data_IF_664238072494
#
_entry.id   IF_664238072494
#
_cell.length_a   1.000
_cell.length_b   1.000
_cell.length_c   1.000
_cell.angle_alpha   90.00
_cell.angle_beta   90.00
_cell.angle_gamma   90.00
#
_symmetry.space_group_name_H-M   'P 1'
#
loop_
_entity.id
_entity.type
_entity.pdbx_description
1 polymer ?
#
# COMPACT_ATOMS: atom_id res chain seq x y z
N UNK A 1 3.29 9.78 -10.57
CA UNK A 1 3.36 8.96 -12.10
C UNK A 1 5.41 8.78 -11.78
N UNK A 2 5.25 7.05 -11.57
CA UNK A 2 6.57 6.48 -11.34
C UNK A 2 6.76 5.47 -12.44
N UNK A 3 8.36 5.85 -12.49
CA UNK A 3 8.97 4.59 -13.38
C UNK A 3 9.43 3.17 -12.74
N UNK A 4 9.03 2.08 -13.19
CA UNK A 4 9.64 1.01 -12.61
C UNK A 4 11.09 0.98 -13.18
N UNK A 5 12.57 1.19 -12.46
CA UNK A 5 13.50 1.08 -13.28
C UNK A 5 13.86 -0.31 -13.83
N UNK A 6 13.17 -1.17 -13.26
CA UNK A 6 13.48 -2.37 -14.06
C UNK A 6 12.30 -2.92 -15.13
N UNK A 7 11.41 -2.66 -15.43
CA UNK A 7 10.44 -2.54 -16.08
C UNK A 7 10.39 -1.43 -17.20
N UNK A 8 10.75 -0.48 -17.18
CA UNK A 8 10.61 0.73 -17.55
C UNK A 8 9.16 1.09 -17.46
N UNK A 9 7.98 0.34 -17.01
CA UNK A 9 6.48 0.42 -17.06
C UNK A 9 6.29 1.84 -16.31
N UNK A 10 5.44 2.42 -16.02
CA UNK A 10 5.07 3.73 -15.90
C UNK A 10 3.60 3.34 -14.81
N UNK A 11 3.78 3.55 -13.62
CA UNK A 11 2.80 3.28 -12.71
C UNK A 11 2.37 4.66 -12.09
N UNK A 12 0.91 5.08 -12.93
CA UNK A 12 -0.26 6.15 -12.14
C UNK A 12 -1.01 6.01 -10.68
N UNK A 13 -1.30 6.93 -10.10
CA UNK A 13 -1.70 6.50 -9.06
C UNK A 13 -3.06 6.35 -9.51
N UNK A 14 -4.15 5.93 -10.52
CA UNK A 14 -5.38 5.53 -10.65
C UNK A 14 -4.57 4.18 -10.94
N UNK A 15 -4.18 3.69 -11.40
CA UNK A 15 -3.57 2.61 -11.33
C UNK A 15 -3.18 1.70 -10.28
N UNK A 16 -2.39 2.24 -9.42
CA UNK A 16 -2.16 2.12 -8.10
C UNK A 16 -3.57 1.89 -7.43
N UNK A 17 -4.63 2.75 -7.59
CA UNK A 17 -5.58 2.80 -6.97
C UNK A 17 -6.44 1.62 -7.43
N UNK A 18 -6.88 1.40 -8.48
CA UNK A 18 -7.59 -0.10 -9.22
C UNK A 18 -6.92 -0.88 -8.59
N UNK A 19 -5.69 -1.53 -8.60
CA UNK A 19 -4.95 -2.53 -8.34
C UNK A 19 -5.54 -2.98 -7.26
N UNK A 20 -5.65 -1.86 -5.72
CA UNK A 20 -5.61 -1.77 -4.11
C UNK A 20 -6.55 -1.85 -4.63
N UNK A 21 -7.82 -1.66 -5.10
CA UNK A 21 -9.41 -2.29 -4.93
C UNK A 21 -9.89 -3.30 -5.52
N UNK A 22 -9.12 -3.60 -6.87
CA UNK A 22 -9.28 -4.83 -7.32
C UNK A 22 -8.74 -6.04 -6.18
N UNK A 23 -7.69 -6.10 -5.47
CA UNK A 23 -7.29 -6.62 -4.49
C UNK A 23 -8.14 -6.89 -3.41
N UNK A 24 -8.84 -5.42 -3.07
CA UNK A 24 -9.75 -5.94 -2.06
C UNK A 24 -10.63 -6.40 -2.69
N UNK A 25 -11.81 -6.58 -3.27
CA UNK A 25 -12.64 -7.07 -3.91
C UNK A 25 -11.66 -9.07 -4.16
N UNK A 26 -10.76 -9.04 -4.14
CA UNK A 26 -10.43 -10.65 -4.46
C UNK A 26 -10.38 -11.36 -2.97
N UNK A 27 -10.22 -10.35 -1.50
CA UNK A 27 -10.06 -10.69 -0.33
C UNK A 27 -11.59 -11.28 -0.17
N UNK A 28 -12.78 -10.99 -0.62
CA UNK A 28 -13.84 -10.62 -0.37
C UNK A 28 -14.74 -12.37 -0.78
N UNK A 29 -13.94 -12.28 -2.09
CA UNK A 29 -14.49 -13.30 -3.31
C UNK A 29 -14.35 -14.95 -2.64
N UNK A 30 -15.28 -15.69 -2.14
CA UNK A 30 -15.12 -16.86 -1.98
C UNK A 30 -15.30 -17.88 -3.46
N UNK A 31 -14.50 -18.48 -3.73
CA UNK A 31 -14.18 -19.96 -4.96
C UNK A 31 -15.22 -21.26 -3.95
N UNK A 32 -16.04 -21.58 -4.89
CA UNK A 32 -17.36 -22.51 -4.44
C UNK A 32 -16.68 -24.12 -5.38
N UNK A 33 -15.98 -24.04 -6.07
CA UNK A 33 -15.52 -24.89 -6.99
C UNK A 33 -14.15 -25.05 -7.05
N UNK A 34 -13.55 -26.14 -7.62
CA UNK A 34 -11.79 -26.24 -8.07
C UNK A 34 -11.50 -25.04 -9.15
N UNK A 35 -12.81 -25.40 -10.28
CA UNK A 35 -12.36 -24.12 -11.32
C UNK A 35 -12.16 -22.64 -10.73
N UNK A 36 -13.08 -22.26 -10.11
CA UNK A 36 -13.52 -21.12 -9.39
C UNK A 36 -11.85 -21.02 -8.48
N UNK A 37 -11.83 -22.24 -8.35
CA UNK A 37 -10.14 -21.70 -7.23
C UNK A 37 -8.74 -21.66 -7.69
N UNK A 38 -8.70 -22.28 -8.95
CA UNK A 38 -7.94 -22.18 -9.80
C UNK A 38 -7.99 -20.68 -10.81
N UNK A 39 -8.71 -20.16 -11.10
CA UNK A 39 -9.20 -19.01 -11.53
C UNK A 39 -8.60 -17.95 -10.56
N UNK A 40 -9.19 -18.06 -9.07
CA UNK A 40 -8.81 -17.34 -8.12
C UNK A 40 -7.37 -16.75 -8.21
N UNK A 41 -6.70 -18.22 -8.11
CA UNK A 41 -5.39 -18.22 -7.47
C UNK A 41 -4.24 -17.36 -8.94
N UNK A 42 -4.72 -18.01 -10.60
CA UNK A 42 -4.46 -17.47 -10.95
C UNK A 42 -4.33 -15.81 -10.96
N UNK A 43 -5.71 -15.12 -10.98
CA UNK A 43 -5.43 -13.62 -11.27
C UNK A 43 -5.04 -12.91 -10.19
N UNK A 44 -5.20 -13.54 -8.50
CA UNK A 44 -4.52 -13.15 -7.66
C UNK A 44 -3.13 -13.15 -7.58
N UNK A 45 -2.32 -14.55 -8.02
CA UNK A 45 -1.04 -14.18 -8.49
C UNK A 45 -0.61 -13.10 -9.32
N UNK A 46 -1.49 -13.01 -10.79
CA UNK A 46 -1.04 -11.72 -11.08
C UNK A 46 -1.24 -10.78 -10.97
N UNK A 47 -2.38 -9.97 -10.22
CA UNK A 47 -2.25 -8.69 -9.34
C UNK A 47 -0.80 -8.82 -8.18
N UNK A 48 -0.95 -9.83 -7.71
CA UNK A 48 0.91 -9.52 -6.63
C UNK A 48 1.37 -9.47 -7.65
N UNK A 49 1.99 -9.83 -8.79
CA UNK A 49 3.12 -9.38 -9.61
C UNK A 49 3.12 -7.71 -10.25
N UNK A 50 2.05 -6.90 -9.67
CA UNK A 50 1.44 -5.44 -10.20
C UNK A 50 1.49 -5.01 -8.70
N UNK A 51 1.91 -5.47 -7.72
CA UNK A 51 1.90 -4.65 -6.22
C UNK A 51 3.22 -4.20 -5.86
N UNK A 52 4.22 -4.66 -6.22
CA UNK A 52 5.54 -3.80 -5.96
C UNK A 52 5.61 -2.51 -6.75
N UNK A 53 5.29 -2.64 -7.66
CA UNK A 53 5.44 -0.93 -8.67
C UNK A 53 4.15 0.01 -7.79
N UNK A 54 3.18 -0.59 -7.16
CA UNK A 54 1.88 0.03 -6.42
C UNK A 54 2.76 0.67 -5.58
N UNK A 55 3.20 -0.53 -4.34
CA UNK A 55 3.95 0.01 -3.36
C UNK A 55 5.07 1.33 -3.59
N UNK A 56 5.84 0.95 -4.74
CA UNK A 56 6.92 1.73 -4.57
C UNK A 56 6.37 3.20 -5.41
N UNK A 57 5.34 3.51 -6.00
CA UNK A 57 4.49 4.65 -6.31
C UNK A 57 4.21 5.01 -5.12
N UNK A 58 3.45 5.05 -4.35
CA UNK A 58 2.79 4.73 -3.16
C UNK A 58 3.55 5.44 -1.92
N UNK A 59 4.94 4.53 -2.08
CA UNK A 59 5.85 4.92 -1.40
C UNK A 59 6.66 6.34 -1.60
N UNK A 60 6.97 6.82 -3.11
CA UNK A 60 7.37 8.14 -3.85
C UNK A 60 6.60 9.05 -3.04
N UNK A 61 5.01 8.86 -3.26
CA UNK A 61 4.04 10.20 -2.90
C UNK A 61 4.47 10.23 -1.27
N UNK A 62 4.71 8.96 -0.58
CA UNK A 62 4.53 9.19 0.86
C UNK A 62 5.69 10.13 1.33
N UNK A 63 6.69 9.88 0.70
CA UNK A 63 8.15 10.34 1.03
C UNK A 63 8.17 12.10 0.26
N UNK A 64 7.29 12.19 -0.30
CA UNK A 64 7.58 13.50 -1.24
C UNK A 64 6.39 14.50 0.44
N UNK A 65 5.13 13.92 0.20
CA UNK A 65 4.38 14.59 1.06
C UNK A 65 5.14 14.65 3.07
N UNK A 66 6.10 13.21 3.06
CA UNK A 66 6.89 13.99 4.43
C UNK A 66 7.56 14.89 4.35
N UNK A 67 8.56 15.10 3.09
CA UNK A 67 9.61 16.26 2.96
C UNK A 67 9.03 17.49 3.14
N UNK A 68 7.54 17.62 2.14
CA UNK A 68 6.87 18.50 2.35
C UNK A 68 6.48 19.06 4.09
N UNK A 69 6.15 18.19 4.99
CA UNK A 69 5.71 18.45 6.44
C UNK A 69 6.96 18.89 6.98
N UNK A 70 7.84 18.34 6.56
CA UNK A 70 9.44 18.30 6.89
C UNK A 70 9.48 20.07 6.56
N UNK A 71 9.88 20.40 5.32
CA UNK A 71 10.08 21.46 5.06
C UNK A 71 9.41 22.82 4.99
N UNK A 72 7.89 22.64 5.71
CA UNK A 72 6.87 23.33 6.65
C UNK A 72 7.40 23.33 7.72
N UNK A 73 7.36 22.36 8.37
CA UNK A 73 7.97 22.94 9.99
C UNK A 73 8.95 23.30 10.02
N UNK A 74 10.23 22.74 9.81
CA UNK A 74 11.54 23.92 9.53
C UNK A 74 11.13 25.55 9.34
N UNK A 75 10.82 25.44 8.55
CA UNK A 75 10.70 26.94 7.75
C UNK A 75 9.83 27.62 8.60
N UNK A 76 8.58 27.35 9.76
CA UNK A 76 7.66 27.83 10.55
C UNK A 76 8.69 28.06 11.61
N UNK A 77 9.37 26.65 12.27
CA UNK A 77 10.14 26.90 13.38
C UNK A 77 11.63 28.30 13.26
N UNK A 78 12.01 28.08 12.11
CA UNK A 78 12.52 29.16 11.98
C UNK A 78 12.51 30.43 11.69
N UNK A 79 11.01 30.46 11.52
CA UNK A 79 10.40 31.73 11.38
C UNK A 79 10.33 32.05 13.03
N UNK A 80 9.55 31.69 13.79
CA UNK A 80 9.31 31.80 15.13
C UNK A 80 10.61 31.66 16.25
N UNK A 81 11.74 30.83 15.62
CA UNK A 81 12.62 31.28 16.60
C UNK A 81 13.56 32.94 16.03
N UNK A 82 13.36 33.12 15.06
CA UNK A 82 13.80 34.44 15.18
C UNK A 82 12.94 35.48 15.46
N UNK A 83 11.70 35.52 15.28
CA UNK A 83 10.69 36.31 16.28
C UNK A 83 11.29 35.98 17.82
N UNK A 84 11.91 35.38 18.03
CA UNK A 84 12.35 35.41 19.72
C UNK A 84 11.00 34.31 20.95
N UNK A 85 10.41 33.76 19.48
CA UNK A 85 9.27 32.87 20.60
C UNK A 85 10.28 31.51 21.33
N UNK A 86 10.06 31.58 22.86
CA UNK A 86 10.36 30.35 23.45
C UNK A 86 10.90 29.23 22.75
N UNK A 87 11.42 28.33 22.32
CA UNK A 87 11.61 27.08 21.32
C UNK A 87 10.74 26.29 21.54
N UNK A 88 10.09 26.22 22.96
CA UNK A 88 8.71 25.24 23.02
C UNK A 88 7.54 25.60 22.56
N UNK A 89 7.34 26.95 22.68
CA UNK A 89 6.08 27.54 21.70
C UNK A 89 6.47 27.59 20.13
N UNK A 90 7.54 28.13 20.21
CA UNK A 90 7.91 28.07 18.62
C UNK A 90 8.06 26.52 17.94
N UNK A 91 7.81 25.18 18.52
CA UNK A 91 7.79 24.11 18.07
C UNK A 91 6.24 23.79 18.13
N UNK A 92 5.49 24.08 19.03
CA UNK A 92 3.93 24.05 18.86
C UNK A 92 3.05 24.58 17.72
N UNK A 93 4.00 25.82 17.98
CA UNK A 93 3.27 26.96 16.64
C UNK A 93 3.53 26.12 15.47
N UNK A 94 4.73 25.71 15.18
CA UNK A 94 5.29 25.39 13.78
C UNK A 94 4.58 24.12 13.66
N UNK A 95 4.26 23.30 14.44
CA UNK A 95 3.62 21.86 14.26
C UNK A 95 1.98 22.34 13.64
N UNK A 96 1.22 23.36 14.60
CA UNK A 96 0.25 23.70 14.21
C UNK A 96 -0.36 24.22 12.72
N UNK A 97 0.84 24.63 12.12
CA UNK A 97 1.07 25.60 11.23
C UNK A 97 1.35 24.45 10.25
N UNK A 98 2.15 23.45 10.34
CA UNK A 98 2.16 22.36 9.34
C UNK A 98 1.00 21.37 9.51
N UNK A 99 -0.31 21.10 9.99
CA UNK A 99 -1.09 20.11 10.45
C UNK A 99 -1.46 19.89 9.04
N UNK A 100 -2.02 20.76 8.19
CA UNK A 100 -2.14 20.44 6.84
C UNK A 100 -1.31 19.70 6.12
N UNK A 101 -0.12 19.59 5.89
CA UNK A 101 1.06 18.68 5.35
C UNK A 101 1.10 17.77 5.98
N UNK A 102 1.33 17.71 7.04
CA UNK A 102 0.91 16.37 8.27
C UNK A 102 -0.10 15.36 8.25
N UNK A 103 -1.51 15.91 7.92
CA UNK A 103 -2.69 15.31 7.59
C UNK A 103 -2.60 14.83 6.23
N UNK A 104 -2.15 15.25 5.05
CA UNK A 104 -1.54 15.02 3.26
C UNK A 104 -0.63 13.62 4.01
N UNK A 105 0.38 13.82 4.94
CA UNK A 105 1.29 12.68 4.77
C UNK A 105 0.77 11.65 5.21
N UNK A 106 -0.13 11.74 6.48
CA UNK A 106 -0.43 10.40 7.38
C UNK A 106 -1.57 9.75 6.06
N UNK A 107 -2.65 10.51 5.68
CA UNK A 107 -3.82 10.35 4.37
C UNK A 107 -2.50 9.17 3.33
N UNK A 108 -1.48 9.40 2.96
CA UNK A 108 -1.10 8.56 1.79
C UNK A 108 0.02 7.51 2.74
N UNK A 109 0.25 7.70 4.04
CA UNK A 109 0.90 6.55 4.88
C UNK A 109 -0.15 5.36 5.23
N UNK A 110 -1.35 5.86 5.57
CA UNK A 110 -2.74 4.74 5.61
C UNK A 110 -2.66 4.03 4.27
N UNK A 111 -3.24 4.96 3.07
CA UNK A 111 -3.01 4.37 1.89
C UNK A 111 -1.97 3.25 1.64
N UNK A 112 -0.77 3.25 1.95
CA UNK A 112 0.30 2.41 1.48
C UNK A 112 0.55 1.30 2.70
N UNK A 113 0.19 1.62 4.09
CA UNK A 113 -0.46 0.11 5.01
C UNK A 113 -1.38 -0.34 4.49
N UNK A 114 -2.54 0.29 4.04
CA UNK A 114 -4.00 -0.68 3.31
C UNK A 114 -3.35 -1.84 2.41
N UNK A 115 -2.39 -1.30 1.63
CA UNK A 115 -2.19 -1.64 0.16
C UNK A 115 -1.12 -2.81 0.53
N UNK A 116 -0.03 -2.39 1.59
CA UNK A 116 0.78 -3.55 2.38
C UNK A 116 -0.17 -4.51 3.00
N UNK A 117 -1.37 -4.73 3.61
CA UNK A 117 -1.92 -5.45 3.89
C UNK A 117 -3.10 -6.15 3.51
N UNK A 118 -3.21 -5.71 2.45
CA UNK A 118 -3.62 -6.09 1.28
C UNK A 118 -3.07 -7.32 0.26
N UNK A 119 -1.50 -6.83 0.23
CA UNK A 119 -0.94 -8.11 -0.31
C UNK A 119 -0.67 -8.93 0.68
N UNK A 120 -0.21 -9.02 1.85
CA UNK A 120 -0.43 -10.00 2.87
C UNK A 120 -1.51 -10.88 3.18
N UNK A 121 -2.64 -10.62 2.84
CA UNK A 121 -3.84 -10.93 3.05
C UNK A 121 -4.01 -12.20 2.01
N UNK A 122 -4.05 -11.14 0.66
CA UNK A 122 -3.69 -12.20 -0.53
C UNK A 122 -2.95 -13.13 -0.74
N UNK A 123 -1.81 -13.10 -0.11
CA UNK A 123 -0.73 -14.04 -0.22
C UNK A 123 -1.34 -15.51 0.65
N UNK A 124 -1.72 -14.72 1.88
CA UNK A 124 -2.55 -16.11 3.12
C UNK A 124 -3.35 -16.48 2.55
N UNK A 125 -4.55 -16.35 1.78
CA UNK A 125 -5.49 -16.57 0.87
C UNK A 125 -5.19 -17.65 0.00
N UNK A 126 -4.35 -17.31 -1.10
CA UNK A 126 -3.10 -18.05 -1.92
C UNK A 126 -3.02 -19.34 -1.07
N UNK A 127 -1.88 -19.28 -0.87
CA UNK A 127 -1.64 -20.29 -0.13
C UNK A 127 -2.72 -21.52 0.98
N UNK A 128 -3.55 -20.60 1.35
CA UNK A 128 -4.85 -21.65 1.94
C UNK A 128 -5.13 -22.49 0.95
N UNK A 129 -5.32 -21.53 -0.46
CA UNK A 129 -6.14 -22.37 -1.39
C UNK A 129 -5.20 -23.47 -2.18
N UNK A 130 -3.90 -22.88 -2.39
CA UNK A 130 -2.88 -24.20 -2.54
C UNK A 130 -2.93 -25.36 -1.42
N UNK A 131 -2.95 -25.59 -0.42
CA UNK A 131 -2.91 -26.25 0.23
C UNK A 131 -4.47 -27.18 0.36
N UNK A 132 -5.52 -26.70 0.58
CA UNK A 132 -6.96 -27.26 0.16
C UNK A 132 -6.53 -27.77 -1.06
N UNK A 133 -5.95 -27.40 -2.16
CA UNK A 133 -6.05 -28.00 -3.81
C UNK A 133 -5.03 -29.20 -3.50
N UNK A 134 -3.12 -28.94 -2.95
CA UNK A 134 -3.40 -30.39 -2.63
C UNK A 134 -3.76 -31.18 -1.51
N UNK A 135 -4.53 -30.94 -0.39
CA UNK A 135 -5.42 -31.93 0.24
C UNK A 135 -6.27 -33.44 -0.84
N UNK A 136 -6.52 -32.13 -1.83
CA UNK A 136 -7.87 -32.95 -2.23
C UNK A 136 -7.47 -33.75 -3.25
N UNK A 137 -6.23 -33.46 -4.23
CA UNK A 137 -5.73 -34.16 -4.98
C UNK A 137 -4.69 -35.58 -4.12
N UNK A 138 -4.33 -35.18 -3.18
CA UNK A 138 -3.92 -37.00 -2.10
C UNK A 138 -5.49 -37.71 -2.05
N UNK A 139 -6.26 -37.20 -1.54
CA UNK A 139 -7.46 -38.10 -1.15
C UNK A 139 -7.86 -38.76 -2.69
N UNK A 140 -8.36 -37.83 -3.53
CA UNK A 140 -8.32 -38.37 -5.14
C UNK A 140 -7.58 -39.82 -6.04
N UNK A 141 -6.43 -39.14 -5.31
CA UNK A 141 -4.75 -40.25 -5.42
C UNK A 141 -4.60 -41.57 -4.62
N UNK A 142 -5.18 -40.73 -3.57
CA UNK A 142 -4.76 -42.27 -2.49
C UNK A 142 -6.16 -43.86 -2.85
N UNK A 143 -7.31 -43.13 -3.32
CA UNK A 143 -8.44 -44.27 -4.12
C UNK A 143 -8.15 -44.72 -5.18
N UNK A 144 -6.61 -44.22 -5.92
CA UNK A 144 -6.27 -45.26 -7.03
C UNK A 144 -5.25 -46.36 -6.58
#
# INVERSE_FOLDING_TARGET
MYTNPATGEVMTTEAATFTIKTGAQLLEYRPTNPTEMEYFIRETVGLMEKLPDVMLEINGRRYEAERAYIAKKQTQLAHYGRNNVPATFARAMADTDAQDELEAWHNVKAEYHYAAGTERALRTKVNSMLNINRAIAAQFGAHR
#
